data_IF_699211873690
#
_entry.id   IF_699211873690
#
_cell.length_a   1.000
_cell.length_b   1.000
_cell.length_c   1.000
_cell.angle_alpha   90.00
_cell.angle_beta   90.00
_cell.angle_gamma   90.00
#
_symmetry.space_group_name_H-M   'P 1'
#
loop_
_entity.id
_entity.type
_entity.pdbx_description
1 polymer ?
#
# COMPACT_ATOMS: atom_id res chain seq x y z
N UNK A 1 -0.95 9.29 -18.67
CA UNK A 1 0.96 9.63 -18.27
C UNK A 1 1.30 9.11 -17.20
N UNK A 2 2.76 8.95 -17.04
CA UNK A 2 3.23 8.18 -15.70
C UNK A 2 3.21 9.90 -15.48
N UNK A 3 2.98 10.02 -14.21
CA UNK A 3 2.89 10.94 -12.99
C UNK A 3 4.27 11.44 -12.30
N UNK A 4 5.06 12.28 -12.79
CA UNK A 4 6.48 12.57 -12.46
C UNK A 4 6.41 13.55 -10.66
N UNK A 5 5.35 13.70 -10.67
CA UNK A 5 4.73 14.24 -9.11
C UNK A 5 3.76 13.88 -8.50
N UNK A 6 3.89 14.27 -6.96
CA UNK A 6 2.84 13.73 -5.93
C UNK A 6 1.49 13.91 -6.15
N UNK A 7 0.52 13.59 -6.20
CA UNK A 7 -0.65 13.43 -6.59
C UNK A 7 -1.58 13.17 -5.14
N UNK A 8 -2.63 14.59 -4.92
CA UNK A 8 -3.32 14.38 -3.83
C UNK A 8 -5.13 14.58 -4.75
N UNK A 9 -5.87 13.47 -3.83
CA UNK A 9 -7.57 13.46 -4.55
C UNK A 9 -8.01 13.45 -3.28
N UNK A 10 -9.86 13.71 -3.65
CA UNK A 10 -10.66 13.17 -2.60
C UNK A 10 -11.42 11.74 -3.16
N UNK A 11 -11.78 11.32 -2.20
CA UNK A 11 -12.86 10.18 -2.74
C UNK A 11 -13.60 9.91 -1.98
N UNK A 12 -14.73 10.59 -1.59
CA UNK A 12 -15.54 10.56 -0.85
C UNK A 12 -15.44 11.46 0.95
N UNK A 13 -15.21 10.80 1.87
CA UNK A 13 -14.69 11.50 2.68
C UNK A 13 -12.98 10.88 2.94
N UNK A 14 -12.74 9.72 1.82
CA UNK A 14 -11.42 9.56 1.87
C UNK A 14 -10.45 10.34 1.16
N UNK A 15 -9.54 10.76 1.84
CA UNK A 15 -8.14 11.57 1.06
C UNK A 15 -6.85 10.15 0.19
N UNK A 16 -7.04 10.54 -0.95
CA UNK A 16 -5.87 8.93 -1.49
C UNK A 16 -4.62 10.14 -1.85
N UNK A 17 -3.16 9.64 -1.17
CA UNK A 17 -2.35 10.56 -2.51
C UNK A 17 -1.22 9.15 -2.84
N UNK A 18 -0.91 9.48 -3.39
CA UNK A 18 -0.11 9.16 -4.12
C UNK A 18 1.17 9.53 -4.93
N UNK A 19 2.25 9.07 -4.72
CA UNK A 19 3.98 9.80 -4.77
C UNK A 19 4.52 9.54 -6.44
N UNK A 20 5.38 9.66 -6.55
CA UNK A 20 6.15 10.44 -7.47
C UNK A 20 6.13 8.96 -8.46
N UNK A 21 6.70 8.91 -10.04
CA UNK A 21 6.38 7.88 -10.79
C UNK A 21 6.05 6.88 -10.16
N UNK A 22 4.96 6.14 -10.20
CA UNK A 22 3.94 5.42 -9.59
C UNK A 22 3.04 5.20 -10.32
N UNK A 23 2.80 3.92 -11.30
CA UNK A 23 2.32 3.90 -12.12
C UNK A 23 1.56 2.88 -12.54
N UNK A 24 0.11 2.75 -12.82
CA UNK A 24 -0.97 1.33 -12.31
C UNK A 24 -2.07 1.88 -11.81
N UNK A 25 -2.03 3.53 -11.15
CA UNK A 25 -2.67 3.87 -10.34
C UNK A 25 -4.78 3.63 -10.86
N UNK A 26 -4.74 3.91 -12.74
CA UNK A 26 -5.91 3.47 -12.67
C UNK A 26 -6.71 2.07 -12.53
N UNK A 27 -5.80 1.45 -12.27
CA UNK A 27 -6.43 -0.24 -12.21
C UNK A 27 -6.45 0.01 -10.47
N UNK A 28 -6.39 0.51 -9.58
CA UNK A 28 -7.04 0.46 -8.48
C UNK A 28 -8.54 0.88 -8.05
N UNK A 29 -9.32 -0.17 -7.83
CA UNK A 29 -10.67 0.42 -7.33
C UNK A 29 -10.50 0.57 -5.85
N UNK A 30 -10.54 1.95 -5.69
CA UNK A 30 -10.85 2.02 -3.87
C UNK A 30 -11.80 2.23 -3.38
N UNK A 31 -12.50 1.27 -2.64
CA UNK A 31 -13.98 1.37 -1.98
C UNK A 31 -13.92 1.53 -0.50
N UNK A 32 -14.74 2.60 -0.01
CA UNK A 32 -14.72 3.32 0.92
C UNK A 32 -16.34 3.40 1.08
N UNK A 33 -16.51 3.61 2.84
CA UNK A 33 -18.37 3.62 2.89
C UNK A 33 -18.54 5.22 3.93
N UNK A 34 -17.70 6.52 3.42
CA UNK A 34 -17.61 7.25 4.54
C UNK A 34 -16.78 7.51 5.61
N UNK A 35 -16.27 6.34 6.51
CA UNK A 35 -15.48 6.22 7.53
C UNK A 35 -14.52 7.47 7.19
N UNK A 36 -13.98 7.83 6.59
CA UNK A 36 -13.06 9.03 6.43
C UNK A 36 -11.47 8.39 6.50
N UNK A 37 -11.09 7.23 6.43
CA UNK A 37 -9.78 6.23 6.35
C UNK A 37 -8.99 6.76 4.78
N UNK A 38 -7.92 6.61 5.14
CA UNK A 38 -7.16 7.49 3.97
C UNK A 38 -6.41 6.44 3.35
N UNK A 39 -6.00 6.14 1.68
CA UNK A 39 -4.99 5.47 1.16
C UNK A 39 -3.87 6.42 0.75
N UNK A 40 -2.49 6.07 1.25
CA UNK A 40 -1.53 6.42 0.94
C UNK A 40 -0.63 5.80 -0.21
N UNK A 41 0.16 5.54 -1.07
CA UNK A 41 0.42 5.14 -2.01
C UNK A 41 2.06 5.96 -2.09
N UNK A 42 3.00 5.48 -1.96
CA UNK A 42 4.65 5.95 -2.05
C UNK A 42 4.97 6.02 -3.75
N UNK A 43 6.43 6.61 -3.93
CA UNK A 43 6.98 6.83 -5.01
C UNK A 43 7.39 5.21 -5.77
N UNK A 44 7.22 5.59 -6.77
CA UNK A 44 7.92 4.19 -7.48
C UNK A 44 6.83 3.01 -7.89
N UNK A 45 5.80 2.82 -7.15
CA UNK A 45 5.27 1.95 -6.86
C UNK A 45 4.90 1.20 -8.40
N UNK A 46 4.71 -0.29 -8.85
CA UNK A 46 4.74 -0.43 -9.95
C UNK A 46 3.01 -1.69 -9.62
N UNK A 47 1.98 -1.10 -10.28
CA UNK A 47 0.57 -1.72 -9.87
C UNK A 47 0.30 -2.15 -11.28
N UNK A 48 -0.14 -3.25 -10.99
CA UNK A 48 -1.23 -4.21 -12.02
C UNK A 48 -2.70 -4.06 -11.98
N UNK A 49 -3.15 -4.91 -12.94
CA UNK A 49 -4.49 -4.39 -12.90
C UNK A 49 -5.50 -5.30 -11.59
N UNK A 50 -6.62 -5.36 -11.38
CA UNK A 50 -7.67 -5.57 -10.77
C UNK A 50 -7.17 -5.34 -9.25
N UNK A 51 -6.92 -4.30 -8.84
CA UNK A 51 -6.33 -4.22 -7.14
C UNK A 51 -7.20 -3.52 -6.83
N UNK A 52 -7.77 -4.11 -5.57
CA UNK A 52 -8.48 -3.30 -4.83
C UNK A 52 -8.36 -3.07 -3.58
N UNK A 53 -8.46 -1.83 -2.78
CA UNK A 53 -8.16 -1.47 -1.85
C UNK A 53 -9.49 -1.10 -0.97
N UNK A 54 -9.25 -1.68 0.52
CA UNK A 54 -10.64 -1.15 1.13
C UNK A 54 -10.18 -0.41 2.09
N UNK A 55 -11.35 0.66 2.38
CA UNK A 55 -10.89 1.67 3.31
C UNK A 55 -11.40 1.50 4.56
N UNK A 56 -12.70 0.68 4.57
CA UNK A 56 -13.32 0.08 5.77
C UNK A 56 -14.93 -0.27 4.73
N UNK A 57 -16.10 -0.51 5.14
CA UNK A 57 -17.14 -1.15 4.83
C UNK A 57 -17.21 -2.62 6.00
N UNK A 58 -16.39 -2.60 6.95
CA UNK A 58 -16.48 -3.75 7.91
C UNK A 58 -17.74 -3.72 8.43
N UNK A 59 -18.32 -5.69 8.54
CA UNK A 59 -19.33 -5.48 9.72
C UNK A 59 -18.98 -5.77 10.78
N UNK A 60 -20.04 -5.55 11.95
CA UNK A 60 -19.56 -5.92 13.61
C UNK A 60 -19.56 -7.09 13.64
N UNK A 61 -18.43 -8.08 13.51
CA UNK A 61 -18.71 -9.36 13.65
C UNK A 61 -19.19 -10.03 15.13
N UNK A 62 -18.99 -9.15 15.93
CA UNK A 62 -18.54 -8.80 17.75
C UNK A 62 -20.24 -8.99 18.33
N UNK A 63 -21.40 -8.00 17.50
CA UNK A 63 -23.13 -7.92 17.62
C UNK A 63 -22.96 -9.20 17.44
N UNK A 64 -24.56 -9.26 17.76
CA UNK A 64 -25.51 -10.65 17.86
C UNK A 64 -25.43 -10.72 16.35
N UNK A 65 -25.76 -9.89 15.76
CA UNK A 65 -25.81 -9.37 14.45
C UNK A 65 -24.97 -8.81 13.69
N UNK A 66 -24.59 -9.26 12.57
CA UNK A 66 -23.57 -8.49 11.35
C UNK A 66 -24.19 -7.78 10.57
N UNK A 67 -25.73 -7.46 10.77
CA UNK A 67 -26.57 -6.84 9.98
C UNK A 67 -26.75 -5.24 10.13
N UNK A 68 -26.23 -4.26 9.01
CA UNK A 68 -26.15 -2.98 9.56
C UNK A 68 -27.86 -2.29 9.85
N UNK A 69 -28.16 -3.22 10.69
CA UNK A 69 -29.43 -1.73 12.02
C UNK A 69 -28.43 -0.21 11.92
N UNK A 70 -29.36 0.79 10.92
CA UNK A 70 -29.12 2.16 11.37
C UNK A 70 -28.09 2.74 10.16
N UNK A 71 -28.14 1.66 9.32
CA UNK A 71 -26.81 2.08 8.03
C UNK A 71 -28.17 1.91 6.59
N UNK A 72 -28.45 0.61 6.66
CA UNK A 72 -29.55 0.20 5.80
C UNK A 72 -31.40 -0.04 6.20
N UNK A 73 -32.22 0.52 5.26
CA UNK A 73 -33.40 0.10 5.64
C UNK A 73 -33.96 0.81 6.69
N UNK A 74 -33.80 1.78 6.86
CA UNK A 74 -33.57 3.09 8.65
C UNK A 74 -35.28 3.03 8.20
N UNK A 75 -35.87 3.14 7.39
CA UNK A 75 -37.36 3.75 7.33
C UNK A 75 -38.75 2.64 7.73
N UNK A 76 -37.91 1.43 7.46
CA UNK A 76 -38.56 0.30 7.56
C UNK A 76 -38.23 -0.45 8.88
N UNK A 77 -36.99 -0.51 9.15
CA UNK A 77 -36.38 -1.09 10.38
C UNK A 77 -36.08 -0.32 11.78
N UNK A 78 -35.70 1.13 11.16
CA UNK A 78 -35.47 1.86 12.45
C UNK A 78 -34.24 1.95 12.39
N UNK A 79 -33.62 2.36 14.00
CA UNK A 79 -31.97 1.90 14.08
C UNK A 79 -31.18 3.31 13.96
N UNK A 80 -31.83 4.80 13.03
CA UNK A 80 -30.81 5.43 12.56
C UNK A 80 -30.38 6.32 13.96
N UNK A 81 -30.17 5.33 15.38
CA UNK A 81 -29.68 6.06 16.41
C UNK A 81 -28.17 5.37 16.47
N UNK A 82 -28.22 4.30 16.09
CA UNK A 82 -27.59 3.11 16.15
C UNK A 82 -26.71 3.43 15.53
N UNK A 83 -24.84 3.55 15.90
CA UNK A 83 -23.25 4.00 15.36
C UNK A 83 -22.56 2.70 15.34
N UNK A 84 -21.77 3.16 14.80
CA UNK A 84 -20.53 1.88 14.64
C UNK A 84 -21.12 0.59 12.93
N UNK A 85 -21.19 1.07 12.71
CA UNK A 85 -21.45 0.45 10.99
C UNK A 85 -21.46 1.51 10.09
N UNK A 86 -21.08 2.08 8.92
CA UNK A 86 -19.79 0.86 8.82
C UNK A 86 -18.43 0.91 9.65
N UNK A 87 -17.60 0.17 9.76
CA UNK A 87 -16.08 -0.09 10.39
C UNK A 87 -15.36 0.30 9.46
N UNK A 88 -13.90 0.97 10.07
CA UNK A 88 -12.59 0.57 9.01
C UNK A 88 -11.91 0.28 10.27
N UNK A 89 -10.62 -0.49 9.93
CA UNK A 89 -9.54 -0.99 10.71
C UNK A 89 -8.25 0.63 10.26
N UNK A 90 -8.64 1.43 9.99
CA UNK A 90 -7.68 2.38 9.76
C UNK A 90 -7.34 2.30 7.89
N UNK A 91 -6.39 3.52 8.08
CA UNK A 91 -5.96 4.13 6.61
C UNK A 91 -4.88 2.92 6.18
N UNK A 92 -5.41 2.90 5.14
CA UNK A 92 -3.95 2.07 4.13
C UNK A 92 -2.67 2.56 3.66
N UNK A 93 -1.90 2.49 4.31
CA UNK A 93 -0.51 3.12 3.71
C UNK A 93 0.50 1.91 2.80
N UNK A 94 0.79 2.19 1.24
CA UNK A 94 1.49 1.15 0.86
C UNK A 94 2.99 2.37 0.47
N UNK A 95 4.18 1.65 0.79
CA UNK A 95 5.45 2.28 0.98
C UNK A 95 6.35 2.65 -0.27
N UNK A 96 6.87 3.39 -0.82
CA UNK A 96 8.02 3.01 -2.00
C UNK A 96 8.15 2.03 -2.41
N UNK A 97 7.92 1.67 -4.15
CA UNK A 97 8.87 0.90 -4.10
C UNK A 97 8.36 -0.49 -4.41
N UNK A 98 6.95 -0.48 -4.00
CA UNK A 98 6.11 -1.56 -3.81
C UNK A 98 5.06 -2.21 -5.41
N UNK A 99 6.10 -3.16 -5.53
CA UNK A 99 5.32 -4.06 -6.81
C UNK A 99 4.01 -5.15 -6.26
N UNK A 100 2.33 -4.41 -6.48
CA UNK A 100 1.27 -4.81 -6.37
C UNK A 100 0.74 -5.63 -7.94
N UNK A 101 1.16 -6.98 -7.55
CA UNK A 101 0.84 -7.63 -8.78
C UNK A 101 -0.82 -8.15 -9.08
N UNK A 102 -1.41 -8.71 -10.29
CA UNK A 102 -2.93 -8.55 -10.50
C UNK A 102 -3.34 -9.38 -9.78
N UNK A 103 -4.80 -8.54 -9.59
CA UNK A 103 -5.80 -9.48 -8.51
C UNK A 103 -5.56 -8.82 -7.66
N UNK A 104 -4.97 -8.25 -6.71
CA UNK A 104 -4.61 -8.01 -5.26
C UNK A 104 -5.63 -7.21 -4.39
N UNK A 105 -6.02 -7.98 -3.02
CA UNK A 105 -6.87 -6.93 -2.72
C UNK A 105 -6.17 -6.76 -0.96
N UNK A 106 -6.26 -5.27 -0.84
CA UNK A 106 -5.61 -4.84 0.88
C UNK A 106 -6.99 -4.29 0.91
N UNK A 107 -7.02 -5.19 3.09
CA UNK A 107 -8.03 -4.38 3.28
C UNK A 107 -7.36 -3.40 4.21
N UNK A 108 -8.66 -2.35 5.05
CA UNK A 108 -8.08 -0.77 5.64
C UNK A 108 -7.66 -1.83 7.08
N UNK A 109 -6.15 -0.43 7.19
CA UNK A 109 -5.41 -0.88 8.35
C UNK A 109 -3.97 -1.68 8.11
N UNK A 110 -4.34 -1.59 6.89
CA UNK A 110 -2.81 -2.57 6.32
C UNK A 110 -1.76 -1.52 6.14
N UNK A 111 -0.41 -1.61 6.58
CA UNK A 111 0.42 -0.98 6.06
C UNK A 111 1.65 -2.23 5.01
N UNK A 112 1.79 -1.35 4.02
CA UNK A 112 2.73 -2.29 2.92
C UNK A 112 3.94 -1.48 3.04
N UNK A 113 5.40 -2.04 3.60
CA UNK A 113 6.72 -1.78 3.60
C UNK A 113 7.16 -1.66 2.50
N UNK A 114 8.24 -0.44 2.25
CA UNK A 114 8.94 -0.11 1.00
C UNK A 114 9.40 -1.60 0.11
N UNK A 115 9.64 -1.31 -0.69
CA UNK A 115 10.30 -2.41 -1.74
C UNK A 115 9.73 -3.82 -1.75
N UNK A 116 8.45 -4.37 -1.19
CA UNK A 116 7.61 -5.01 -0.74
C UNK A 116 7.00 -5.66 -2.06
N UNK A 117 6.45 -6.98 -1.94
CA UNK A 117 6.06 -7.72 -3.14
C UNK A 117 4.76 -8.14 -3.12
N UNK A 118 3.58 -8.06 -3.57
CA UNK A 118 2.35 -8.65 -3.17
C UNK A 118 2.19 -9.64 -4.57
N UNK A 119 2.31 -11.07 -4.24
CA UNK A 119 1.87 -11.53 -5.03
C UNK A 119 0.72 -11.43 -5.76
N UNK A 120 0.25 -12.41 -7.50
CA UNK A 120 -0.78 -12.68 -8.24
C UNK A 120 -1.98 -13.14 -7.18
N UNK A 121 -3.03 -12.13 -6.62
CA UNK A 121 -4.63 -12.36 -6.33
C UNK A 121 -4.36 -12.65 -4.72
N UNK A 122 -3.41 -11.97 -3.89
CA UNK A 122 -2.92 -12.32 -2.47
C UNK A 122 -3.69 -10.97 -1.64
N UNK A 123 -4.48 -11.89 -0.96
CA UNK A 123 -5.36 -11.36 0.04
C UNK A 123 -4.66 -10.77 1.39
N UNK A 124 -4.73 -9.43 1.04
CA UNK A 124 -3.30 -8.72 2.12
C UNK A 124 -4.61 -8.13 3.40
N UNK A 125 -4.61 -8.96 4.78
CA UNK A 125 -5.10 -8.70 5.77
C UNK A 125 -4.28 -8.27 7.06
N UNK A 126 -3.22 -8.22 6.89
CA UNK A 126 -1.92 -8.01 8.07
C UNK A 126 -0.76 -7.15 7.24
N UNK A 127 -0.51 -6.23 7.92
CA UNK A 127 0.88 -5.83 8.00
C UNK A 127 1.62 -6.41 7.02
N UNK A 128 3.00 -5.88 6.08
CA UNK A 128 3.80 -6.64 5.04
C UNK A 128 5.64 -5.79 5.56
N UNK A 129 6.12 -6.60 5.91
CA UNK A 129 7.45 -6.11 6.14
C UNK A 129 8.15 -5.37 4.82
N UNK A 130 8.89 -4.42 5.09
CA UNK A 130 9.63 -3.58 4.04
C UNK A 130 10.74 -5.38 3.24
N UNK A 131 10.68 -5.02 1.63
CA UNK A 131 11.25 -5.87 1.30
C UNK A 131 10.81 -7.56 1.37
N UNK A 132 9.47 -7.54 1.98
CA UNK A 132 8.97 -8.94 1.67
C UNK A 132 7.91 -9.26 0.56
N UNK A 133 8.47 -10.62 0.38
CA UNK A 133 6.85 -10.98 -0.76
C UNK A 133 5.65 -11.74 0.20
N UNK A 134 4.80 -11.80 -0.03
CA UNK A 134 3.70 -12.02 0.18
C UNK A 134 2.50 -12.73 -0.69
N UNK A 135 2.17 -13.67 -0.46
CA UNK A 135 1.28 -14.44 -0.94
C UNK A 135 0.16 -15.07 -0.90
N UNK A 136 -1.27 -15.67 -1.50
CA UNK A 136 -2.21 -16.53 -1.29
C UNK A 136 -3.54 -15.44 -0.55
N UNK A 137 -4.48 -16.28 -0.26
CA UNK A 137 -5.77 -15.96 -0.01
C UNK A 137 -5.91 -16.57 1.64
N UNK A 138 -5.42 -16.40 2.98
CA UNK A 138 -5.32 -14.70 2.89
C UNK A 138 -3.50 -14.80 3.21
N UNK A 139 -2.96 -13.25 2.59
CA UNK A 139 -1.54 -13.66 2.44
C UNK A 139 -0.81 -13.88 3.39
N UNK A 140 0.65 -14.35 3.02
CA UNK A 140 1.41 -14.98 4.23
C UNK A 140 2.77 -14.90 3.36
N UNK A 141 3.75 -15.06 4.18
CA UNK A 141 5.26 -14.44 3.86
C UNK A 141 5.70 -15.56 3.12
N UNK A 142 6.36 -15.32 1.75
CA UNK A 142 6.61 -16.28 1.21
C UNK A 142 8.18 -16.31 1.21
N UNK A 143 9.05 -15.13 1.32
CA UNK A 143 10.43 -14.92 1.75
C UNK A 143 10.38 -13.52 1.88
N UNK A 144 11.93 -13.19 2.23
CA UNK A 144 12.10 -11.66 1.91
C UNK A 144 13.30 -11.67 0.91
N UNK A 145 13.05 -10.61 0.09
CA UNK A 145 13.85 -10.04 -0.95
C UNK A 145 15.34 -10.73 -1.08
N UNK A 146 15.60 -10.02 0.25
CA UNK A 146 17.27 -9.57 0.52
C UNK A 146 17.81 -10.48 1.53
N UNK A 147 18.37 -10.62 2.51
CA UNK A 147 18.99 -10.31 3.67
C UNK A 147 19.29 -9.19 4.49
N UNK A 148 19.06 -9.42 5.64
CA UNK A 148 18.43 -8.17 6.46
C UNK A 148 19.57 -7.02 6.74
N UNK A 149 21.11 -7.46 6.45
CA UNK A 149 21.92 -6.16 6.38
C UNK A 149 21.71 -5.40 5.07
N UNK A 150 21.56 -6.03 3.85
CA UNK A 150 20.73 -5.17 2.48
C UNK A 150 19.51 -4.35 2.54
N UNK A 151 18.64 -5.13 3.72
CA UNK A 151 17.76 -4.30 3.46
C UNK A 151 17.61 -3.10 4.49
N UNK A 152 18.32 -3.25 5.88
CA UNK A 152 18.46 -2.30 6.19
C UNK A 152 19.75 -0.89 5.44
N UNK A 153 20.49 -1.58 4.66
CA UNK A 153 21.16 -0.13 3.81
C UNK A 153 19.79 0.59 2.50
N UNK A 154 19.07 -0.69 2.26
CA UNK A 154 18.32 0.23 0.99
C UNK A 154 17.58 1.10 1.67
N UNK A 155 16.68 0.72 3.13
CA UNK A 155 16.28 1.35 3.78
C UNK A 155 16.81 2.60 3.92
N UNK A 156 18.08 2.84 3.79
CA UNK A 156 18.85 3.72 4.55
C UNK A 156 19.24 4.69 3.38
N UNK A 157 19.30 3.95 2.28
CA UNK A 157 19.74 4.64 1.15
C UNK A 157 18.24 5.73 0.40
N UNK A 158 17.67 4.76 0.67
CA UNK A 158 15.90 5.86 0.41
C UNK A 158 16.08 5.64 -0.76
N UNK A 159 16.51 5.70 -2.29
CA UNK A 159 16.54 5.79 -3.62
C UNK A 159 15.60 6.70 -3.83
N UNK A 160 14.31 6.62 -3.78
CA UNK A 160 12.53 6.87 -4.29
C UNK A 160 12.70 8.83 -3.86
N UNK A 161 13.67 9.13 -2.75
CA UNK A 161 13.67 10.26 -2.11
C UNK A 161 14.68 11.15 -2.97
N UNK A 162 15.68 10.27 -3.79
CA UNK A 162 16.45 11.21 -4.31
C UNK A 162 16.20 12.38 -5.73
N UNK A 163 16.74 13.10 -5.86
CA UNK A 163 16.85 14.09 -7.43
C UNK A 163 16.60 12.95 -8.39
N UNK A 164 16.28 13.42 -9.41
CA UNK A 164 15.53 12.72 -10.63
C UNK A 164 17.16 12.59 -11.30
N UNK A 165 17.80 13.57 -11.69
CA UNK A 165 19.08 13.40 -11.98
C UNK A 165 20.16 12.51 -11.40
N UNK A 166 20.03 12.54 -9.78
CA UNK A 166 20.70 11.56 -9.30
C UNK A 166 20.47 9.60 -9.37
N UNK A 167 18.92 9.52 -9.26
CA UNK A 167 17.96 8.14 -9.56
C UNK A 167 18.74 7.69 -11.38
N UNK A 168 18.42 8.74 -12.14
CA UNK A 168 19.19 7.99 -13.55
C UNK A 168 20.54 7.87 -13.41
N UNK A 169 21.31 9.03 -12.83
CA UNK A 169 22.79 8.05 -12.89
C UNK A 169 23.16 7.03 -12.19
N UNK A 170 22.28 6.71 -11.12
CA UNK A 170 22.20 5.28 -10.02
C UNK A 170 21.55 4.35 -10.80
N UNK A 171 20.52 4.29 -11.52
CA UNK A 171 19.90 3.77 -12.37
C UNK A 171 20.40 2.24 -12.60
N UNK A 172 21.70 2.07 -13.30
CA UNK A 172 22.14 0.98 -13.88
C UNK A 172 22.83 -0.14 -12.33
N UNK A 173 23.00 0.69 -11.23
CA UNK A 173 23.18 0.18 -10.15
C UNK A 173 22.21 -0.40 -9.33
N UNK A 174 21.16 0.50 -9.17
CA UNK A 174 19.86 -0.24 -8.89
C UNK A 174 19.29 -1.65 -9.52
N UNK A 175 19.49 -1.65 -10.63
CA UNK A 175 19.22 -2.61 -11.75
C UNK A 175 20.13 -4.01 -11.76
N UNK A 176 20.54 -4.14 -10.50
CA UNK A 176 21.61 -4.95 -10.27
C UNK A 176 21.13 -5.89 -8.91
N UNK A 177 21.67 -7.47 -8.86
CA UNK A 177 21.66 -7.94 -7.44
C UNK A 177 22.46 -7.00 -6.01
N UNK A 178 21.37 -6.58 -5.36
CA UNK A 178 22.33 -5.44 -4.29
C UNK A 178 23.29 -6.19 -3.51
N UNK A 179 24.70 -5.88 -3.63
CA UNK A 179 25.85 -6.33 -2.54
C UNK A 179 25.96 -5.01 -1.58
N UNK A 180 26.06 -5.55 -0.31
CA UNK A 180 25.65 -4.78 1.22
C UNK A 180 26.96 -3.70 0.54
N UNK A 181 28.55 -3.47 0.11
CA UNK A 181 29.82 -3.46 0.43
C UNK A 181 29.41 -2.20 -1.01
N UNK A 182 28.61 -2.61 -2.14
CA UNK A 182 28.72 -1.49 -3.07
C UNK A 182 27.40 -0.57 -2.99
N UNK A 183 26.17 -1.25 -1.88
CA UNK A 183 25.24 0.39 -1.18
C UNK A 183 25.82 0.49 -0.63
N UNK A 184 27.10 0.61 0.79
CA UNK A 184 27.33 1.36 1.48
C UNK A 184 28.27 2.25 1.00
N UNK A 185 28.93 1.86 -0.19
CA UNK A 185 29.52 2.80 -1.54
C UNK A 185 28.62 3.67 -2.11
N UNK A 186 27.41 3.46 -2.64
CA UNK A 186 26.19 4.10 -3.57
C UNK A 186 25.99 5.33 -2.22
N UNK A 187 25.71 4.88 -0.99
CA UNK A 187 25.12 5.36 0.08
C UNK A 187 26.00 6.92 0.67
N UNK A 188 26.92 6.80 0.64
CA UNK A 188 28.01 7.20 0.94
C UNK A 188 28.23 8.79 -0.32
N UNK A 189 28.05 8.28 -1.16
CA UNK A 189 28.44 8.98 -2.73
C UNK A 189 26.97 10.11 -3.14
N UNK A 190 25.57 9.35 -2.27
CA UNK A 190 24.44 9.82 -2.69
C UNK A 190 23.66 10.54 -1.46
N UNK A 191 24.27 10.48 -0.53
CA UNK A 191 24.02 11.24 1.07
C UNK A 191 24.92 11.25 1.87
N UNK A 192 25.82 12.03 1.49
CA UNK A 192 26.90 12.77 1.87
C UNK A 192 26.85 13.77 3.62
#
# INVERSE_FOLDING_TARGET
>A
MPHTVERIQRLGASRVSIGRFTYGTENVSVRQWGEGAALRIGAFCSIASAVNVFLGGNHRSDWATPFPFGHIYQEQLGGGEIVGHPQTNGDVTIGDDVWIAHGVTIMSGVTVGAGAVLAINATVLRDVAPYQIVGGNPAKPIRQRFGDDVVALLLELRWWDLPVEVITAIAPELSKPPEAAALKELIRRVRP
#
